data_IF_140691965400
#
_entry.id   IF_140691965400
#
_cell.length_a   1.000
_cell.length_b   1.000
_cell.length_c   1.000
_cell.angle_alpha   90.00
_cell.angle_beta   90.00
_cell.angle_gamma   90.00
#
_symmetry.space_group_name_H-M   'P 1'
#
loop_
_entity.id
_entity.type
_entity.pdbx_description
1 polymer ?
#
# COMPACT_ATOMS: atom_id res chain seq x y z
N UNK A 1 5.46 -7.37 16.97
CA UNK A 1 4.51 -7.45 16.34
C UNK A 1 4.83 -7.47 14.78
N UNK A 2 3.93 -8.43 14.08
CA UNK A 2 4.48 -8.19 12.63
C UNK A 2 4.67 -6.63 12.22
N UNK A 3 3.99 -5.39 12.29
CA UNK A 3 4.12 -4.04 12.51
C UNK A 3 5.70 -3.57 12.14
N UNK A 4 6.25 -3.82 13.94
CA UNK A 4 7.40 -3.55 13.76
C UNK A 4 8.21 -4.33 12.41
N UNK A 5 7.88 -5.62 12.34
CA UNK A 5 9.10 -6.22 11.73
C UNK A 5 9.61 -5.40 10.89
N UNK A 6 8.61 -4.77 9.58
CA UNK A 6 8.27 -3.93 8.13
C UNK A 6 9.18 -3.14 8.58
N UNK A 7 9.93 -2.48 9.73
CA UNK A 7 10.63 -1.55 10.17
C UNK A 7 11.99 -1.46 10.96
N UNK A 8 12.36 -3.02 10.99
CA UNK A 8 13.39 -3.19 11.97
C UNK A 8 14.45 -3.03 11.48
N UNK A 9 14.78 -2.76 10.56
CA UNK A 9 15.47 -2.67 9.64
C UNK A 9 15.99 -1.31 9.36
N UNK A 10 14.93 -0.01 9.33
CA UNK A 10 14.71 0.96 9.38
C UNK A 10 16.13 2.12 10.39
N UNK A 11 17.06 2.61 10.28
CA UNK A 11 17.45 3.21 11.17
C UNK A 11 16.52 4.89 11.23
N UNK A 12 16.98 5.55 12.82
CA UNK A 12 16.46 7.25 12.50
C UNK A 12 17.41 8.17 11.64
N UNK A 13 18.75 8.26 11.42
CA UNK A 13 18.95 8.54 10.31
C UNK A 13 18.71 8.42 9.07
N UNK A 14 18.06 7.06 8.76
CA UNK A 14 17.18 6.83 7.51
C UNK A 14 15.79 7.57 7.52
N UNK A 15 14.93 7.75 8.72
CA UNK A 15 13.57 8.13 8.65
C UNK A 15 13.84 9.51 8.65
N UNK A 16 15.04 10.18 9.29
CA UNK A 16 14.92 11.47 9.60
C UNK A 16 15.64 12.08 8.05
N UNK A 17 16.26 11.67 7.12
CA UNK A 17 16.68 11.95 6.03
C UNK A 17 15.64 11.62 5.14
N UNK A 18 14.90 10.82 5.21
CA UNK A 18 13.44 10.56 4.12
C UNK A 18 12.76 11.97 4.52
N UNK A 19 12.06 11.96 6.15
CA UNK A 19 11.69 12.52 6.33
C UNK A 19 11.78 14.16 5.80
N UNK A 20 12.96 14.79 5.72
CA UNK A 20 13.11 15.90 5.47
C UNK A 20 12.94 16.20 3.29
N UNK A 21 13.02 14.55 2.76
CA UNK A 21 13.01 14.73 1.30
C UNK A 21 11.16 15.09 1.55
N UNK A 22 10.95 14.19 2.26
CA UNK A 22 9.23 14.03 1.84
C UNK A 22 8.68 15.60 2.33
N UNK A 23 9.44 16.36 3.12
CA UNK A 23 8.77 18.14 3.34
C UNK A 23 9.14 18.60 2.51
N UNK A 24 9.82 18.58 1.49
CA UNK A 24 9.93 19.40 0.64
C UNK A 24 8.96 19.34 -0.64
N UNK A 25 7.95 18.13 -0.78
CA UNK A 25 6.82 18.04 -1.66
C UNK A 25 5.87 18.80 -1.51
N UNK A 26 5.28 19.57 -2.18
CA UNK A 26 4.47 20.36 -2.76
C UNK A 26 2.72 19.93 -2.63
N UNK A 27 3.27 18.06 -2.19
CA UNK A 27 1.64 17.12 -2.08
C UNK A 27 0.96 17.57 -1.03
N UNK A 28 -0.01 17.97 -0.82
CA UNK A 28 -1.43 18.09 0.24
C UNK A 28 -1.58 16.40 0.61
N UNK A 29 -1.17 15.61 -0.18
CA UNK A 29 -1.30 14.13 0.22
C UNK A 29 -0.07 13.54 0.88
N UNK A 30 1.07 13.96 0.56
CA UNK A 30 2.08 13.77 1.32
C UNK A 30 2.25 14.38 2.67
N UNK A 31 2.58 15.93 3.15
CA UNK A 31 1.64 16.27 4.15
C UNK A 31 0.99 15.86 5.13
N UNK A 32 -0.26 15.27 4.64
CA UNK A 32 -1.45 14.66 5.26
C UNK A 32 -0.73 13.16 6.01
N UNK A 33 -0.08 12.49 4.94
CA UNK A 33 0.93 11.15 5.38
C UNK A 33 2.07 11.23 6.28
N UNK A 34 2.66 12.67 6.02
CA UNK A 34 3.63 12.80 7.17
C UNK A 34 2.92 13.01 8.83
N UNK A 35 2.29 13.81 8.36
CA UNK A 35 1.09 14.29 9.80
C UNK A 35 0.71 13.45 10.67
N UNK A 36 0.18 12.14 10.07
CA UNK A 36 -0.27 10.76 10.40
C UNK A 36 0.65 10.28 11.82
N UNK A 37 2.15 10.05 11.54
CA UNK A 37 3.30 9.57 12.70
C UNK A 37 4.03 10.52 13.17
N UNK A 38 4.37 11.56 12.53
CA UNK A 38 5.21 13.04 12.46
C UNK A 38 6.69 12.67 12.34
N UNK A 39 6.83 11.72 12.45
CA UNK A 39 8.61 11.09 11.72
C UNK A 39 8.76 10.14 12.81
N UNK A 40 7.63 9.80 14.07
CA UNK A 40 8.06 9.12 15.03
C UNK A 40 7.60 7.89 15.21
N UNK A 41 8.60 6.89 15.55
CA UNK A 41 8.10 5.39 15.41
C UNK A 41 7.14 5.28 16.96
N UNK A 42 6.67 5.94 17.67
CA UNK A 42 5.69 5.99 19.09
C UNK A 42 4.55 6.17 18.08
N UNK A 43 4.55 6.65 16.95
CA UNK A 43 2.94 7.20 16.29
C UNK A 43 2.55 6.99 15.29
N UNK A 44 2.66 5.26 15.61
CA UNK A 44 2.63 4.61 14.04
C UNK A 44 1.24 3.94 13.95
N UNK A 45 0.18 3.72 15.10
CA UNK A 45 -1.00 3.37 15.16
C UNK A 45 -1.51 4.31 14.54
N UNK A 46 -2.79 4.12 13.83
CA UNK A 46 -3.53 5.54 12.98
C UNK A 46 -5.14 5.17 13.69
N UNK A 47 -5.53 3.70 13.54
CA UNK A 47 -6.40 3.05 14.44
C UNK A 47 -6.13 1.88 14.39
N UNK A 48 -7.42 0.60 14.72
CA UNK A 48 -7.15 -0.30 15.02
C UNK A 48 -6.40 -1.17 13.62
N UNK A 49 -5.63 -1.73 13.52
CA UNK A 49 -5.24 -2.76 12.29
C UNK A 49 -4.89 -1.89 11.11
N UNK A 50 -4.31 -0.39 11.04
CA UNK A 50 -4.25 0.35 10.49
C UNK A 50 -2.75 1.44 11.07
N UNK A 51 -2.01 1.23 10.23
CA UNK A 51 -0.36 1.32 10.69
C UNK A 51 0.37 1.81 9.78
N UNK A 52 1.11 3.44 9.88
CA UNK A 52 1.14 4.09 8.99
C UNK A 52 2.62 3.96 9.07
N UNK A 53 3.91 3.09 9.75
CA UNK A 53 5.22 2.98 9.39
C UNK A 53 5.45 2.93 8.37
N UNK A 54 5.33 2.82 7.34
CA UNK A 54 6.05 3.04 5.28
C UNK A 54 6.13 4.26 5.31
N UNK A 55 5.23 5.24 5.61
CA UNK A 55 5.37 6.67 5.42
C UNK A 55 6.11 7.23 6.29
N UNK A 56 6.84 6.60 7.32
CA UNK A 56 8.14 6.83 7.65
C UNK A 56 9.38 7.07 6.45
N UNK A 57 9.59 6.56 5.37
CA UNK A 57 10.31 6.32 4.63
C UNK A 57 9.88 6.08 2.93
N UNK A 58 8.65 6.29 2.88
CA UNK A 58 8.09 5.94 1.52
C UNK A 58 7.23 7.22 1.04
N UNK A 59 7.18 7.54 0.07
CA UNK A 59 6.02 8.64 -0.45
C UNK A 59 4.75 8.02 -1.06
N UNK A 60 3.98 8.94 -0.93
CA UNK A 60 2.43 8.30 -1.36
C UNK A 60 1.38 7.62 -0.10
N UNK A 61 1.02 7.00 -0.36
CA UNK A 61 0.61 6.06 0.32
C UNK A 61 1.20 5.14 1.49
N UNK A 62 1.57 5.65 2.92
CA UNK A 62 2.12 5.37 3.93
C UNK A 62 1.68 4.50 4.82
N UNK A 63 0.24 3.99 4.31
CA UNK A 63 -0.19 3.04 5.91
C UNK A 63 -0.39 1.71 5.02
N UNK A 64 -0.47 1.05 5.98
CA UNK A 64 -0.84 -0.47 5.49
C UNK A 64 -1.76 -1.02 6.52
N UNK A 65 -2.65 -2.10 6.06
CA UNK A 65 -3.95 -2.83 7.09
C UNK A 65 -2.99 -3.78 7.68
N UNK A 66 -2.60 -3.80 9.23
CA UNK A 66 -1.78 -5.06 10.06
C UNK A 66 -2.44 -5.72 10.73
N UNK A 67 -2.73 -7.10 10.66
CA UNK A 67 -3.41 -7.80 11.30
C UNK A 67 -3.50 -9.60 10.79
N UNK A 68 -4.28 -10.60 11.55
CA UNK A 68 -4.77 -11.35 11.19
C UNK A 68 -5.97 -11.31 9.45
N UNK A 69 -5.83 -12.54 9.00
CA UNK A 69 -6.72 -12.40 7.57
C UNK A 69 -8.19 -11.78 7.56
N UNK A 70 -8.57 -12.25 8.74
CA UNK A 70 -9.70 -11.88 9.45
C UNK A 70 -10.11 -10.83 9.78
N UNK A 71 -8.86 -10.12 10.39
CA UNK A 71 -9.04 -8.37 10.83
C UNK A 71 -8.96 -7.57 10.10
N UNK A 72 -8.22 -7.83 9.01
CA UNK A 72 -7.59 -7.19 7.51
C UNK A 72 -9.18 -7.01 7.03
N UNK A 73 -9.45 -8.35 6.73
CA UNK A 73 -10.87 -8.22 5.67
C UNK A 73 -12.00 -7.35 6.28
N UNK A 74 -12.15 -7.68 7.57
CA UNK A 74 -12.74 -6.49 8.18
C UNK A 74 -12.56 -5.17 8.37
N UNK A 75 -11.04 -4.86 8.79
CA UNK A 75 -11.51 -3.42 7.69
C UNK A 75 -11.10 -2.63 6.91
N UNK A 76 -11.34 -4.12 5.66
CA UNK A 76 -11.84 -3.71 4.26
C UNK A 76 -13.19 -3.07 4.34
N UNK A 77 -14.20 -4.27 5.06
CA UNK A 77 -15.66 -4.61 4.55
C UNK A 77 -15.99 -3.05 5.05
N UNK A 78 -15.35 -2.27 6.29
CA UNK A 78 -15.66 -0.86 6.61
C UNK A 78 -15.29 0.00 5.77
N UNK A 79 -14.36 -0.27 4.86
CA UNK A 79 -13.88 0.63 3.56
C UNK A 79 -15.59 0.83 2.48
N UNK A 80 -15.26 -0.40 2.19
CA UNK A 80 -16.90 -1.09 1.20
C UNK A 80 -18.08 -0.15 2.18
N UNK A 81 -18.07 -0.73 3.47
CA UNK A 81 -19.67 -0.02 3.99
C UNK A 81 -19.86 1.51 3.61
N UNK A 82 -18.77 2.55 3.75
CA UNK A 82 -18.14 3.78 3.66
C UNK A 82 -18.46 4.01 1.69
N UNK A 83 -18.68 2.98 0.93
CA UNK A 83 -18.63 2.99 -0.48
C UNK A 83 -17.72 2.86 -1.40
N UNK A 84 -16.06 2.50 -0.58
CA UNK A 84 -15.45 2.11 -1.66
C UNK A 84 -14.77 0.82 -2.10
N UNK A 85 -15.36 0.64 -3.54
CA UNK A 85 -15.32 -0.85 -3.94
C UNK A 85 -14.13 -1.01 -4.83
N UNK A 86 -13.34 -0.43 -4.40
CA UNK A 86 -11.66 -0.40 -5.61
C UNK A 86 -10.20 -0.36 -4.53
N UNK A 87 -9.80 -1.30 -4.11
CA UNK A 87 -8.44 -1.20 -3.71
C UNK A 87 -7.42 -1.82 -4.23
N UNK A 88 -6.35 -0.78 -4.43
CA UNK A 88 -5.34 -0.92 -5.03
C UNK A 88 -4.24 -0.77 -3.71
N UNK A 89 -3.95 -2.53 -3.79
CA UNK A 89 -2.87 -3.10 -2.66
C UNK A 89 -1.77 -3.16 -3.13
N UNK A 90 -0.46 -3.32 -2.20
CA UNK A 90 1.15 -4.01 -2.34
C UNK A 90 1.46 -4.15 -0.83
N UNK A 91 1.92 -5.50 -0.89
CA UNK A 91 2.96 -6.34 -0.11
C UNK A 91 3.87 -6.01 -0.76
N UNK A 92 5.22 -6.67 0.29
CA UNK A 92 6.55 -6.72 0.37
C UNK A 92 7.30 -7.91 1.07
N UNK A 93 7.84 -8.98 0.30
CA UNK A 93 7.91 -8.59 -1.58
C UNK A 93 6.58 -9.13 -2.12
N UNK A 94 6.51 -8.52 -3.47
CA UNK A 94 5.25 -8.32 -4.01
C UNK A 94 4.20 -9.46 -4.81
N UNK A 95 5.21 -10.82 -4.99
CA UNK A 95 4.80 -11.96 -5.44
C UNK A 95 4.38 -12.82 -4.04
N UNK A 96 5.19 -13.22 -2.92
CA UNK A 96 4.70 -13.94 -2.09
C UNK A 96 3.42 -13.06 -1.56
N UNK A 97 3.17 -11.72 -1.10
CA UNK A 97 2.01 -10.94 -0.31
C UNK A 97 0.64 -11.15 -1.16
N UNK A 98 1.48 -11.24 -2.71
CA UNK A 98 0.03 -11.41 -3.65
C UNK A 98 -0.56 -13.09 -3.51
N UNK A 99 -0.03 -13.75 -2.68
CA UNK A 99 -0.18 -15.64 -2.73
C UNK A 99 -0.66 -15.29 -0.96
N UNK A 100 0.01 -14.61 -0.37
CA UNK A 100 -0.71 -14.36 1.33
C UNK A 100 -1.69 -13.76 1.79
N UNK A 101 -1.92 -12.83 0.48
CA UNK A 101 -3.32 -11.92 0.84
C UNK A 101 -4.09 -12.93 0.13
N UNK A 102 -4.00 -13.68 -1.13
CA UNK A 102 -5.13 -14.26 -1.93
C UNK A 102 -5.85 -15.51 -0.64
N UNK A 103 -4.55 -16.37 0.01
CA UNK A 103 -4.88 -17.48 0.80
C UNK A 103 -5.47 -16.60 2.72
N UNK A 104 -4.76 -15.87 2.76
CA UNK A 104 -5.31 -15.59 3.89
C UNK A 104 -6.69 -14.19 4.44
N UNK A 105 -6.89 -13.64 3.68
CA UNK A 105 -7.95 -12.61 3.33
C UNK A 105 -9.17 -12.98 2.49
N UNK A 106 -8.56 -13.75 1.31
CA UNK A 106 -9.85 -13.64 0.47
C UNK A 106 -10.97 -14.77 0.99
N UNK A 107 -10.65 -15.63 1.81
CA UNK A 107 -11.21 -16.64 2.20
C UNK A 107 -12.75 -15.69 3.42
N UNK A 108 -12.27 -14.43 3.83
CA UNK A 108 -12.88 -14.08 4.75
C UNK A 108 -13.70 -12.63 3.89
N UNK A 109 -13.25 -12.41 2.55
CA UNK A 109 -14.27 -11.27 1.80
C UNK A 109 -15.35 -12.02 0.84
N UNK A 110 -16.48 -11.08 0.61
CA UNK A 110 -17.62 -11.62 -0.05
C UNK A 110 -16.91 -12.42 -1.53
N UNK A 111 -17.93 -13.31 -2.09
CA UNK A 111 -17.27 -14.01 -3.09
C UNK A 111 -17.54 -13.15 -4.36
N UNK A 112 -18.06 -12.10 -4.51
CA UNK A 112 -18.61 -11.39 -5.52
C UNK A 112 -17.00 -10.92 -6.08
N UNK A 113 -16.62 -11.55 -6.82
CA UNK A 113 -15.34 -10.97 -7.88
C UNK A 113 -15.91 -10.85 -9.52
N UNK A 114 -16.32 -9.78 -9.36
CA UNK A 114 -16.99 -8.47 -10.42
C UNK A 114 -15.93 -8.78 -11.75
N UNK A 115 -16.84 -9.06 -11.75
CA UNK A 115 -16.80 -10.32 -13.53
C UNK A 115 -16.14 -9.42 -14.75
N UNK A 116 -16.19 -7.70 -14.35
CA UNK A 116 -15.42 -6.55 -14.92
C UNK A 116 -14.13 -7.07 -14.87
N UNK A 117 -13.50 -7.64 -14.05
CA UNK A 117 -11.92 -7.41 -14.25
C UNK A 117 -11.14 -8.91 -15.03
N UNK A 118 -11.84 -9.95 -15.30
CA UNK A 118 -11.71 -10.74 -16.37
C UNK A 118 -12.16 -10.31 -17.59
N UNK A 119 -12.73 -8.92 -17.40
CA UNK A 119 -13.47 -8.39 -19.59
C UNK A 119 -12.06 -7.30 -19.97
N UNK A 120 -10.57 -7.49 -18.79
CA UNK A 120 -10.23 -6.78 -19.20
C UNK A 120 -8.39 -7.21 -20.24
N UNK A 121 -8.94 -7.42 -21.06
CA UNK A 121 -7.81 -8.13 -22.07
C UNK A 121 -7.13 -7.06 -22.44
N UNK A 122 -5.60 -7.25 -21.56
CA UNK A 122 -4.41 -6.51 -21.90
C UNK A 122 -4.50 -6.95 -23.54
N UNK A 123 -4.21 -5.47 -24.25
CA UNK A 123 -3.75 -5.61 -25.64
C UNK A 123 -2.54 -6.34 -25.63
N UNK A 124 -1.98 -7.20 -26.41
CA UNK A 124 -1.03 -7.53 -26.97
C UNK A 124 0.02 -6.57 -27.27
N UNK A 125 1.46 -6.83 -26.42
CA UNK A 125 2.42 -6.07 -26.52
C UNK A 125 2.39 -4.98 -28.61
N UNK A 126 1.91 -4.20 -28.21
CA UNK A 126 2.34 -3.74 -29.57
C UNK A 126 3.76 -3.67 -29.93
N UNK A 127 4.08 -4.03 -30.88
CA UNK A 127 5.57 -4.40 -31.24
C UNK A 127 6.03 -2.83 -31.64
N UNK A 128 6.79 -2.29 -31.06
CA UNK A 128 7.16 -0.92 -31.32
C UNK A 128 8.27 -0.78 -32.23
N UNK A 129 7.81 -1.14 -33.64
CA UNK A 129 9.36 -0.99 -34.72
C UNK A 129 9.77 0.35 -34.49
N UNK A 130 11.28 0.13 -33.83
CA UNK A 130 11.97 1.15 -33.89
C UNK A 130 12.12 1.24 -35.47
N UNK A 131 11.31 2.79 -35.69
CA UNK A 131 11.60 3.15 -36.98
C UNK A 131 12.96 3.84 -37.31
N UNK A 132 13.60 2.94 -38.12
CA UNK A 132 15.21 3.36 -38.12
C UNK A 132 15.15 4.60 -38.96
N UNK A 133 14.70 5.54 -38.74
CA UNK A 133 14.72 6.62 -39.76
C UNK A 133 16.09 7.64 -39.74
N UNK A 134 16.92 7.06 -40.35
CA UNK A 134 18.27 7.77 -40.94
C UNK A 134 17.92 8.60 -42.30
N UNK A 135 18.06 10.15 -42.14
CA UNK A 135 18.41 11.00 -42.93
C UNK A 135 18.44 12.19 -42.00
#
# INVERSE_FOLDING_TARGET
DAANRLISHLSDEQITTAQARLALSDSVGQKRMRELHGGKRENLVVSPNLWAGLGLVRPGAGTALVGTGEQVAERMREYADLGIDTFILSGYPHLEEAFHFAEQVFPHLPATVSETASARTFPPKRNIALRNGRA
#
